data_IF_112369179058
#
_entry.id   IF_112369179058
#
_cell.length_a   1.000
_cell.length_b   1.000
_cell.length_c   1.000
_cell.angle_alpha   90.00
_cell.angle_beta   90.00
_cell.angle_gamma   90.00
#
_symmetry.space_group_name_H-M   'P 1'
#
loop_
_entity.id
_entity.type
_entity.pdbx_description
1 polymer ?
#
# COMPACT_ATOMS: atom_id res chain seq x y z
N UNK A 1 1.28 -32.71 -3.60
CA UNK A 1 0.91 -33.94 -3.36
C UNK A 1 0.40 -34.40 -1.97
N UNK A 2 -0.72 -34.67 -1.69
CA UNK A 2 -0.86 -35.14 -0.12
C UNK A 2 -1.17 -36.53 -0.61
N UNK A 3 -0.31 -37.81 0.58
CA UNK A 3 -0.19 -38.74 0.75
C UNK A 3 -1.25 -39.40 1.10
N UNK A 4 -2.19 -40.05 0.37
CA UNK A 4 -3.23 -40.64 1.01
C UNK A 4 -2.95 -41.38 2.85
N UNK A 5 -3.73 -41.81 3.32
CA UNK A 5 -3.52 -42.31 4.66
C UNK A 5 -2.80 -43.28 4.79
N UNK A 6 -1.45 -43.53 5.19
CA UNK A 6 -0.70 -44.78 5.44
C UNK A 6 -1.85 -45.83 6.14
N UNK A 7 -1.99 -47.08 4.57
CA UNK A 7 -2.89 -47.68 4.99
C UNK A 7 -2.38 -49.52 5.78
N UNK A 8 -0.48 -49.18 5.79
CA UNK A 8 0.07 -49.70 7.15
C UNK A 8 1.03 -49.19 7.98
N UNK A 9 1.70 -49.24 8.46
CA UNK A 9 2.93 -49.20 9.37
C UNK A 9 3.65 -50.32 9.47
N UNK A 10 5.28 -50.15 9.15
CA UNK A 10 6.22 -51.39 9.50
C UNK A 10 7.10 -51.71 10.31
N UNK A 11 7.03 -52.55 10.88
CA UNK A 11 7.47 -52.90 12.35
C UNK A 11 9.03 -52.62 12.47
N UNK A 12 9.69 -51.77 13.29
CA UNK A 12 10.76 -51.68 12.98
C UNK A 12 11.94 -52.62 13.62
N UNK A 13 11.48 -53.68 14.14
CA UNK A 13 12.41 -54.89 15.07
C UNK A 13 11.77 -56.40 14.09
N UNK A 14 10.85 -56.19 13.30
CA UNK A 14 10.28 -57.74 12.36
C UNK A 14 10.65 -57.34 10.90
N UNK A 15 10.39 -55.81 10.89
CA UNK A 15 10.31 -55.66 9.35
C UNK A 15 8.81 -55.68 8.70
N UNK A 16 8.19 -56.52 9.48
CA UNK A 16 6.68 -56.83 9.08
C UNK A 16 5.37 -55.90 9.44
N UNK A 17 4.45 -55.51 8.04
CA UNK A 17 3.47 -54.53 7.90
C UNK A 17 2.68 -55.17 9.05
N UNK A 18 2.00 -54.02 9.24
CA UNK A 18 0.89 -53.86 10.66
C UNK A 18 0.08 -53.06 10.11
N UNK A 19 -0.79 -53.02 10.89
CA UNK A 19 -2.40 -52.21 10.60
C UNK A 19 -1.65 -50.93 11.34
N UNK A 20 -2.20 -50.16 11.29
CA UNK A 20 -2.06 -48.55 11.98
C UNK A 20 -2.74 -48.17 13.47
N UNK A 21 -3.66 -49.16 13.38
CA UNK A 21 -4.66 -49.18 15.01
C UNK A 21 -3.89 -50.21 15.66
N UNK A 22 -2.97 -51.03 15.38
CA UNK A 22 -2.83 -52.08 16.62
C UNK A 22 -1.40 -50.84 17.88
N UNK A 23 -1.00 -51.89 18.73
CA UNK A 23 -0.15 -50.80 19.64
C UNK A 23 0.91 -52.07 19.79
N UNK A 24 0.74 -53.10 19.60
CA UNK A 24 1.65 -54.14 19.24
C UNK A 24 2.01 -54.90 17.94
N UNK A 25 3.29 -55.46 17.77
CA UNK A 25 3.39 -55.60 16.43
C UNK A 25 2.97 -57.28 17.05
N UNK A 26 1.64 -57.89 16.02
CA UNK A 26 1.02 -59.35 16.22
C UNK A 26 2.46 -60.70 15.83
N UNK A 27 3.34 -59.91 15.04
CA UNK A 27 4.29 -60.99 14.61
C UNK A 27 5.77 -61.19 15.72
N UNK A 28 5.56 -59.91 16.23
CA UNK A 28 7.50 -60.05 17.06
C UNK A 28 6.63 -59.45 18.58
N UNK A 29 5.87 -59.02 19.32
CA UNK A 29 5.48 -58.73 20.24
C UNK A 29 6.10 -57.05 20.47
N UNK A 30 7.28 -56.85 19.46
CA UNK A 30 6.83 -55.11 20.05
C UNK A 30 6.49 -53.77 19.91
N UNK A 31 6.69 -53.20 20.52
CA UNK A 31 5.36 -52.05 21.18
C UNK A 31 5.56 -51.48 19.63
N UNK A 32 4.60 -51.00 19.27
CA UNK A 32 4.61 -50.03 18.18
C UNK A 32 4.65 -48.50 18.32
N UNK A 33 3.29 -48.39 19.87
CA UNK A 33 2.98 -47.14 20.39
C UNK A 33 2.60 -47.05 21.66
N UNK A 34 3.19 -46.30 22.15
CA UNK A 34 2.46 -46.07 23.91
C UNK A 34 0.96 -46.23 24.28
N UNK A 35 -0.17 -45.26 23.06
CA UNK A 35 -1.42 -45.47 23.35
C UNK A 35 -2.35 -45.81 21.86
N UNK A 36 -3.14 -46.58 22.09
CA UNK A 36 -4.58 -46.57 20.53
C UNK A 36 -4.51 -45.30 19.93
N UNK A 37 -5.14 -45.54 19.01
CA UNK A 37 -4.94 -44.35 18.57
C UNK A 37 -6.52 -44.16 18.53
N UNK A 38 -6.86 -43.30 18.71
CA UNK A 38 -8.60 -42.79 19.12
C UNK A 38 -9.43 -42.41 17.86
N UNK A 39 -10.42 -43.68 18.05
CA UNK A 39 -11.49 -43.60 17.14
C UNK A 39 -12.19 -42.52 16.52
N UNK A 40 -12.93 -42.38 15.70
CA UNK A 40 -14.22 -41.42 15.70
C UNK A 40 -15.50 -42.47 15.87
N UNK A 41 -16.75 -42.09 15.60
CA UNK A 41 -17.75 -42.69 15.91
C UNK A 41 -18.01 -43.49 14.80
N UNK A 42 -17.72 -43.37 13.37
CA UNK A 42 -17.52 -43.98 12.28
C UNK A 42 -15.88 -45.13 12.10
N UNK A 43 -15.63 -45.11 13.17
CA UNK A 43 -14.75 -46.28 13.64
C UNK A 43 -13.61 -45.90 12.25
N UNK A 44 -13.08 -44.74 11.91
CA UNK A 44 -11.87 -43.97 11.45
C UNK A 44 -10.75 -43.29 12.85
N UNK A 45 -9.40 -43.95 12.03
CA UNK A 45 -8.43 -42.82 13.03
C UNK A 45 -8.73 -41.55 13.01
N UNK A 46 -9.16 -41.22 14.35
CA UNK A 46 -9.07 -39.46 14.57
C UNK A 46 -7.87 -38.96 14.44
N UNK A 47 -7.78 -38.52 13.41
CA UNK A 47 -6.17 -37.53 12.94
C UNK A 47 -6.07 -36.65 14.49
N UNK A 48 -4.76 -37.04 14.74
CA UNK A 48 -4.30 -36.23 15.66
C UNK A 48 -4.23 -34.95 15.13
N UNK A 49 -5.48 -33.33 15.15
CA UNK A 49 -4.45 -32.41 14.91
C UNK A 49 -3.30 -32.05 16.01
N UNK A 50 -2.27 -32.07 15.35
CA UNK A 50 -1.47 -31.08 15.52
C UNK A 50 -1.92 -29.98 15.41
N UNK A 51 -2.83 -29.22 16.72
CA UNK A 51 -2.77 -27.58 15.87
C UNK A 51 -1.61 -27.05 15.97
N UNK A 52 -1.50 -26.50 14.47
CA UNK A 52 0.13 -25.78 14.76
C UNK A 52 -0.15 -25.10 15.94
N UNK A 53 1.23 -24.66 16.47
CA UNK A 53 1.56 -23.40 16.78
C UNK A 53 1.79 -22.34 16.44
N UNK A 54 1.44 -22.00 15.99
CA UNK A 54 1.61 -20.25 15.18
C UNK A 54 2.14 -19.74 16.26
N UNK A 55 3.46 -19.95 15.65
CA UNK A 55 4.26 -18.91 16.43
C UNK A 55 4.12 -17.21 16.56
N UNK A 56 3.68 -16.49 17.35
CA UNK A 56 3.50 -15.06 16.89
C UNK A 56 4.30 -14.69 15.76
N UNK A 57 3.68 -14.15 14.97
CA UNK A 57 4.68 -13.24 13.65
C UNK A 57 6.05 -12.50 13.91
N UNK A 58 6.99 -12.89 13.61
CA UNK A 58 8.37 -11.66 14.50
C UNK A 58 8.15 -11.30 13.73
N UNK A 59 8.41 -9.35 14.23
CA UNK A 59 8.31 -8.14 13.53
C UNK A 59 9.62 -8.89 12.08
N UNK A 60 8.94 -8.60 10.96
CA UNK A 60 9.11 -8.85 9.67
C UNK A 60 9.46 -10.33 8.75
N UNK A 61 8.53 -11.07 9.47
CA UNK A 61 8.54 -12.05 8.65
C UNK A 61 7.09 -11.78 7.34
N UNK A 62 6.89 -11.06 7.56
CA UNK A 62 6.31 -10.94 6.14
C UNK A 62 7.25 -9.59 5.40
N UNK A 63 7.88 -9.81 4.22
CA UNK A 63 8.73 -9.16 4.15
C UNK A 63 8.22 -7.93 3.30
N UNK A 64 8.49 -6.46 3.65
CA UNK A 64 7.55 -4.96 2.88
C UNK A 64 5.97 -4.91 4.03
N UNK A 65 6.10 -5.94 5.36
CA UNK A 65 4.57 -5.42 5.65
C UNK A 65 4.59 -4.64 7.22
N UNK A 66 4.62 -3.93 8.18
CA UNK A 66 4.88 -3.48 9.23
C UNK A 66 3.44 -3.14 9.32
N UNK A 67 2.70 -4.30 10.41
CA UNK A 67 1.30 -4.48 10.86
C UNK A 67 1.21 -3.55 12.07
N UNK A 68 2.47 -3.00 12.79
CA UNK A 68 2.04 -2.23 13.70
C UNK A 68 2.11 -0.90 13.52
N UNK A 69 2.46 -0.62 12.27
CA UNK A 69 2.54 1.29 11.90
C UNK A 69 1.04 1.70 11.76
N UNK A 70 0.41 2.31 12.38
CA UNK A 70 -0.92 3.20 11.98
C UNK A 70 -0.32 4.33 11.03
N UNK A 71 -0.97 4.65 9.74
CA UNK A 71 -0.73 5.61 8.55
C UNK A 71 -1.08 7.09 9.14
N UNK A 72 -0.13 7.72 10.04
CA UNK A 72 -0.30 9.05 10.92
C UNK A 72 -0.18 9.94 10.18
N UNK A 73 0.77 9.57 9.32
CA UNK A 73 1.25 11.05 8.50
C UNK A 73 0.20 11.10 7.14
N UNK A 74 -0.20 9.49 6.12
CA UNK A 74 -1.38 9.63 5.63
C UNK A 74 -2.86 10.29 5.99
N UNK A 75 -2.81 10.13 7.68
CA UNK A 75 -4.23 10.60 7.79
C UNK A 75 -4.23 11.83 8.00
N UNK A 76 -3.23 12.16 8.71
CA UNK A 76 -2.75 13.83 8.84
C UNK A 76 -2.75 14.72 7.71
N UNK A 77 -2.33 14.30 6.31
CA UNK A 77 -2.26 15.02 5.04
C UNK A 77 -3.53 14.82 4.64
N UNK A 78 -4.84 13.81 4.83
CA UNK A 78 -6.22 13.47 4.40
C UNK A 78 -6.86 14.98 5.31
N UNK A 79 -6.35 14.81 6.19
CA UNK A 79 -7.25 15.90 7.67
C UNK A 79 -7.32 16.92 7.21
N UNK A 80 -5.84 17.45 6.87
CA UNK A 80 -5.22 18.53 6.50
C UNK A 80 -6.46 19.15 5.52
N UNK A 81 -6.06 18.82 4.27
CA UNK A 81 -6.93 18.85 3.54
C UNK A 81 -8.69 19.22 3.13
N UNK A 82 -8.77 18.64 4.00
CA UNK A 82 -10.21 18.43 4.43
C UNK A 82 -10.71 19.37 5.11
N UNK A 83 -10.04 19.65 6.33
CA UNK A 83 -10.45 20.79 7.34
C UNK A 83 -9.77 22.73 6.47
N UNK A 84 -8.97 22.39 5.70
CA UNK A 84 -8.45 23.30 4.60
C UNK A 84 -9.92 23.80 3.52
N UNK A 85 -10.90 23.03 2.93
CA UNK A 85 -11.74 22.59 2.28
C UNK A 85 -12.80 23.06 3.56
N UNK A 86 -13.07 22.67 4.75
CA UNK A 86 -14.11 23.35 5.16
C UNK A 86 -14.43 24.41 5.82
N UNK A 87 -12.85 24.63 6.01
CA UNK A 87 -12.41 26.24 6.41
C UNK A 87 -12.69 27.47 5.49
N UNK A 88 -12.69 27.13 3.90
CA UNK A 88 -12.98 27.54 2.84
C UNK A 88 -14.30 27.90 3.04
N UNK A 89 -14.77 26.78 2.74
CA UNK A 89 -16.88 26.91 2.93
C UNK A 89 -17.54 27.35 3.84
N UNK A 90 -16.65 27.59 5.19
CA UNK A 90 -17.29 28.37 6.54
C UNK A 90 -17.13 30.07 6.33
N UNK A 91 -16.52 30.06 5.10
CA UNK A 91 -16.38 31.75 5.07
C UNK A 91 -14.80 32.28 4.72
N UNK A 92 -13.93 31.67 5.91
CA UNK A 92 -12.78 32.01 5.38
C UNK A 92 -11.86 32.45 4.57
N UNK A 93 -12.21 32.81 3.63
CA UNK A 93 -11.94 33.26 2.22
C UNK A 93 -10.42 33.85 1.83
N UNK A 94 -10.39 34.90 3.21
CA UNK A 94 -9.15 35.08 3.32
C UNK A 94 -7.84 34.28 3.50
N UNK A 95 -8.21 33.48 4.36
CA UNK A 95 -6.76 32.10 4.65
C UNK A 95 -6.77 31.37 3.31
N UNK A 96 -7.87 30.93 2.48
CA UNK A 96 -7.79 30.35 1.18
C UNK A 96 -6.66 30.98 0.01
N UNK A 97 -7.28 32.44 -0.25
CA UNK A 97 -6.56 32.94 -0.87
C UNK A 97 -5.06 32.98 -0.34
N UNK A 98 -4.59 33.27 0.65
CA UNK A 98 -3.37 33.21 1.34
C UNK A 98 -2.63 31.69 1.07
N UNK A 99 -3.41 30.66 1.01
CA UNK A 99 -2.36 29.38 0.44
C UNK A 99 -2.61 29.51 -0.83
N UNK A 100 -3.80 29.85 -1.82
CA UNK A 100 -3.51 29.72 -3.10
C UNK A 100 -2.22 30.17 -3.69
N UNK A 101 -1.80 29.81 -4.74
CA UNK A 101 -0.95 29.92 -5.75
C UNK A 101 -1.37 30.77 -6.74
N UNK A 102 -0.98 32.24 -6.49
CA UNK A 102 -1.40 33.11 -7.29
C UNK A 102 0.24 34.06 -7.84
N UNK A 103 0.16 34.46 -8.81
CA UNK A 103 1.60 34.74 -9.80
C UNK A 103 0.96 36.14 -9.48
N UNK A 104 1.95 37.33 -9.14
CA UNK A 104 3.65 36.79 -9.34
C UNK A 104 3.54 36.38 -7.50
N UNK A 105 4.61 35.22 -7.48
CA UNK A 105 5.06 34.87 -6.40
C UNK A 105 5.57 35.64 -5.43
N UNK A 106 6.00 36.85 -5.27
CA UNK A 106 6.18 37.71 -4.57
C UNK A 106 7.10 37.41 -3.25
N UNK A 107 8.21 36.67 -3.69
CA UNK A 107 8.82 36.21 -2.43
C UNK A 107 8.15 34.61 -1.62
N UNK A 108 6.89 34.75 -1.82
CA UNK A 108 6.08 33.60 -0.90
C UNK A 108 6.45 32.22 -1.35
N UNK A 109 7.69 31.76 -1.20
CA UNK A 109 7.93 30.63 -1.74
C UNK A 109 7.23 29.21 -1.52
N UNK A 110 6.32 29.65 0.02
CA UNK A 110 5.41 28.27 0.48
C UNK A 110 4.07 27.88 -0.17
N UNK A 111 3.80 28.90 -1.39
CA UNK A 111 2.33 28.68 -1.76
C UNK A 111 2.63 27.56 -2.51
N UNK A 112 3.78 27.26 -3.32
CA UNK A 112 3.39 25.61 -4.35
C UNK A 112 3.17 24.12 -3.48
N UNK A 113 3.52 24.68 -1.96
CA UNK A 113 3.03 24.04 -0.80
C UNK A 113 2.01 23.93 -0.45
N UNK A 114 1.03 24.76 0.24
CA UNK A 114 -0.06 25.43 0.83
C UNK A 114 -1.06 25.33 -0.25
N UNK A 115 -1.24 25.15 -1.58
CA UNK A 115 -1.91 25.22 -2.34
C UNK A 115 -2.44 23.70 -3.02
N UNK A 116 -1.71 22.85 -2.41
CA UNK A 116 -1.90 21.29 -2.34
C UNK A 116 -3.34 20.58 -1.47
N UNK A 117 -3.16 21.81 -0.62
CA UNK A 117 -4.50 21.57 0.33
C UNK A 117 -5.72 22.32 -0.03
N UNK A 118 -5.94 22.61 -1.19
CA UNK A 118 -6.97 23.81 -1.21
C UNK A 118 -7.35 22.90 -2.69
N UNK A 119 -8.89 22.60 -2.27
CA UNK A 119 -9.65 22.22 -3.14
C UNK A 119 -10.70 23.35 -3.60
N UNK A 120 -11.30 23.14 -5.13
CA UNK A 120 -12.28 24.44 -5.47
C UNK A 120 -13.64 23.39 -5.42
N UNK A 121 -13.40 22.15 -5.93
CA UNK A 121 -14.40 21.33 -6.28
C UNK A 121 -14.38 19.64 -5.41
N UNK A 122 -15.84 19.18 -4.92
CA UNK A 122 -15.55 18.38 -4.26
C UNK A 122 -15.35 17.14 -4.96
N UNK A 123 -16.05 16.65 -5.87
CA UNK A 123 -15.51 15.30 -7.22
C UNK A 123 -13.60 15.53 -7.03
N UNK A 124 -13.48 16.35 -7.77
CA UNK A 124 -11.71 16.98 -7.45
C UNK A 124 -11.14 16.48 -6.46
N UNK A 125 -11.75 16.85 -4.95
CA UNK A 125 -11.11 16.76 -3.68
C UNK A 125 -11.16 14.88 -4.00
N UNK A 126 -12.33 14.30 -3.47
CA UNK A 126 -12.56 13.12 -2.94
C UNK A 126 -11.68 11.99 -4.27
N UNK A 127 -12.14 12.45 -5.59
CA UNK A 127 -10.44 11.44 -6.09
C UNK A 127 -9.20 11.62 -6.10
N UNK A 128 -8.86 12.88 -5.61
CA UNK A 128 -7.23 13.33 -4.97
C UNK A 128 -6.77 12.50 -3.64
N UNK A 129 -8.06 13.00 -2.87
CA UNK A 129 -7.27 12.85 -1.48
C UNK A 129 -7.99 11.22 -1.41
N UNK A 130 -9.07 10.40 -2.24
CA UNK A 130 -8.62 8.93 -2.20
C UNK A 130 -7.41 8.21 -2.30
N UNK A 131 -7.15 8.56 -3.64
CA UNK A 131 -5.60 8.32 -4.60
C UNK A 131 -4.71 8.35 -2.91
N UNK A 132 -4.08 9.79 -2.09
CA UNK A 132 -3.24 9.77 -1.50
C UNK A 132 -3.42 9.08 -0.24
N UNK A 133 -4.87 8.57 0.56
CA UNK A 133 -5.35 7.69 1.05
C UNK A 133 -4.98 6.25 0.95
N UNK A 134 -4.63 6.10 -0.14
CA UNK A 134 -4.88 4.88 -0.71
C UNK A 134 -2.93 4.46 -0.82
N UNK A 135 -1.96 4.66 -1.06
CA UNK A 135 -0.98 5.35 -1.89
C UNK A 135 -0.46 5.67 -0.99
N UNK A 136 -0.51 6.91 -0.30
CA UNK A 136 -0.06 7.44 0.82
C UNK A 136 0.35 6.15 2.28
N UNK A 137 -1.04 5.77 2.58
CA UNK A 137 -1.15 4.07 3.13
C UNK A 137 -0.32 3.18 3.15
N UNK A 138 0.10 2.90 2.02
CA UNK A 138 0.87 1.67 1.24
C UNK A 138 2.29 2.28 1.41
N UNK A 139 2.92 3.46 0.64
CA UNK A 139 4.03 3.80 0.78
C UNK A 139 4.49 4.12 2.24
N UNK A 140 3.70 4.68 3.31
CA UNK A 140 3.66 4.72 4.89
C UNK A 140 4.43 3.11 5.82
N UNK A 141 3.66 2.16 5.14
CA UNK A 141 3.83 1.01 5.79
C UNK A 141 5.04 0.19 5.00
N UNK A 142 5.54 0.63 3.92
CA UNK A 142 6.63 0.44 3.10
C UNK A 142 7.96 1.00 3.90
N UNK A 143 8.12 2.78 3.99
CA UNK A 143 9.13 3.24 4.17
C UNK A 143 8.77 3.87 5.79
N UNK A 144 7.57 3.94 6.18
CA UNK A 144 7.68 4.79 7.46
C UNK A 144 6.92 6.12 7.39
N UNK A 145 6.72 7.29 8.17
CA UNK A 145 5.73 8.15 7.98
C UNK A 145 6.48 9.36 7.11
N UNK A 146 7.82 9.53 7.28
CA UNK A 146 8.73 10.58 6.12
C UNK A 146 8.19 10.62 4.70
N UNK A 147 7.94 9.01 4.00
CA UNK A 147 8.33 9.04 2.96
C UNK A 147 6.82 9.47 2.40
N UNK A 148 5.42 9.27 2.63
CA UNK A 148 4.08 9.88 1.89
C UNK A 148 4.83 11.25 2.50
N UNK A 149 4.91 11.82 3.81
CA UNK A 149 4.98 13.42 3.48
C UNK A 149 6.11 14.22 1.99
N UNK A 150 7.22 13.34 2.77
CA UNK A 150 8.11 13.95 1.40
C UNK A 150 7.56 14.07 0.13
N UNK A 151 6.98 12.75 -0.65
CA UNK A 151 6.55 12.74 -1.96
C UNK A 151 5.47 13.50 -1.96
N UNK A 152 4.33 13.88 -1.15
CA UNK A 152 3.41 14.17 -1.41
C UNK A 152 4.17 16.04 -1.40
N UNK A 153 4.45 16.50 -0.35
CA UNK A 153 5.13 17.92 -0.58
C UNK A 153 5.50 18.09 -1.48
N UNK A 154 7.31 17.25 -1.37
CA UNK A 154 8.00 17.66 -2.54
C UNK A 154 7.54 17.36 -4.08
N UNK A 155 6.92 16.28 -4.20
CA UNK A 155 6.22 16.11 -5.33
C UNK A 155 5.29 16.97 -5.77
N UNK A 156 4.18 16.99 -5.18
CA UNK A 156 2.85 18.03 -5.54
C UNK A 156 3.49 19.71 -5.76
N UNK A 157 4.52 19.92 -5.12
CA UNK A 157 5.65 21.26 -4.98
C UNK A 157 6.30 21.55 -6.15
N UNK A 158 6.67 20.32 -6.53
CA UNK A 158 7.84 20.05 -8.37
C UNK A 158 6.01 20.11 -9.57
N UNK A 159 5.43 19.35 -9.25
CA UNK A 159 4.35 19.67 -10.08
C UNK A 159 3.47 21.29 -10.24
N UNK A 160 3.66 21.79 -9.01
CA UNK A 160 2.84 23.67 -9.17
C UNK A 160 4.33 24.11 -9.40
N UNK A 161 5.46 23.75 -9.36
CA UNK A 161 6.52 24.77 -10.25
C UNK A 161 6.68 24.47 -11.28
N UNK A 162 6.07 23.22 -11.93
CA UNK A 162 6.14 23.31 -13.09
C UNK A 162 5.06 23.90 -14.41
N UNK A 163 3.79 24.11 -13.26
CA UNK A 163 2.79 25.05 -13.83
C UNK A 163 3.42 26.61 -13.63
N UNK A 164 4.04 26.96 -12.53
CA UNK A 164 4.46 28.71 -12.46
C UNK A 164 5.57 28.68 -14.00
N UNK A 165 6.51 27.70 -14.12
CA UNK A 165 7.34 28.18 -15.60
C UNK A 165 6.61 28.02 -16.98
N UNK A 166 5.94 26.62 -16.91
CA UNK A 166 4.93 26.67 -18.01
C UNK A 166 3.55 27.40 -18.61
N UNK A 167 3.01 28.39 -17.46
CA UNK A 167 1.84 28.80 -17.81
C UNK A 167 1.68 29.78 -15.98
N UNK A 168 2.20 30.92 -16.45
CA UNK A 168 2.76 31.66 -15.19
C UNK A 168 0.64 32.72 -14.96
N UNK A 169 0.10 32.84 -15.60
CA UNK A 169 -1.04 33.32 -16.12
C UNK A 169 -2.24 32.26 -15.09
N UNK A 170 -1.96 30.93 -15.16
CA UNK A 170 -2.65 30.39 -14.49
C UNK A 170 -3.43 29.94 -13.12
N UNK A 171 -4.43 29.79 -12.92
CA UNK A 171 -4.70 28.94 -10.86
C UNK A 171 -4.87 27.78 -11.20
N UNK A 172 -3.64 27.29 -10.34
CA UNK A 172 -3.46 26.01 -10.35
C UNK A 172 -4.11 25.41 -8.32
N UNK A 173 -4.78 24.80 -7.91
CA UNK A 173 -5.30 24.26 -6.62
C UNK A 173 -5.29 22.46 -6.53
N UNK A 174 -5.43 22.13 -5.67
CA UNK A 174 -5.29 20.86 -5.33
C UNK A 174 -4.27 19.93 -5.34
N UNK A 175 -3.72 18.83 -4.47
CA UNK A 175 -3.14 17.64 -4.46
C UNK A 175 -3.28 16.64 -5.90
N UNK A 176 -3.73 17.17 -7.18
CA UNK A 176 -3.54 15.92 -7.90
C UNK A 176 -2.35 15.60 -8.68
N UNK A 177 -1.30 16.58 -8.56
CA UNK A 177 -0.05 17.05 -8.69
C UNK A 177 0.53 15.63 -7.78
N UNK A 178 0.41 15.80 -6.21
CA UNK A 178 0.74 15.21 -5.17
C UNK A 178 0.43 13.71 -5.26
N UNK A 179 -1.35 13.54 -5.79
CA UNK A 179 -1.62 12.47 -5.61
C UNK A 179 -0.65 10.98 -6.62
N UNK A 180 -0.97 12.05 -8.10
CA UNK A 180 0.18 11.26 -9.12
C UNK A 180 1.40 11.02 -8.37
N UNK A 181 2.53 11.44 -8.16
CA UNK A 181 3.88 11.45 -7.21
C UNK A 181 3.82 10.62 -6.23
N UNK A 182 2.67 10.34 -5.50
CA UNK A 182 2.43 8.94 -4.25
C UNK A 182 2.29 7.55 -5.21
N UNK A 183 0.95 7.46 -6.52
CA UNK A 183 0.93 6.25 -7.12
C UNK A 183 2.29 6.26 -7.47
N UNK A 184 2.81 6.96 -8.23
CA UNK A 184 4.11 6.83 -9.02
C UNK A 184 5.52 6.20 -8.22
N UNK A 185 5.65 7.06 -7.09
CA UNK A 185 6.21 6.38 -6.30
C UNK A 185 6.35 4.62 -5.94
N UNK A 186 4.75 4.74 -5.35
CA UNK A 186 4.71 3.40 -4.73
C UNK A 186 4.63 2.05 -6.34
N UNK A 187 4.59 2.77 -7.31
CA UNK A 187 4.63 1.40 -8.29
C UNK A 187 5.56 1.02 -8.73
N UNK A 188 6.98 2.16 -8.20
CA UNK A 188 8.31 2.51 -9.28
C UNK A 188 9.06 0.97 -8.81
N UNK A 189 8.60 0.48 -7.32
CA UNK A 189 9.24 -0.74 -6.50
C UNK A 189 8.60 -1.66 -7.40
N UNK A 190 7.76 -1.91 -7.94
CA UNK A 190 6.80 -3.33 -8.21
C UNK A 190 7.24 -3.42 -9.54
N UNK A 191 7.54 -2.29 -10.61
CA UNK A 191 7.73 -2.57 -12.03
C UNK A 191 9.12 -2.75 -11.85
N UNK A 192 9.50 -1.95 -11.43
CA UNK A 192 11.34 -2.54 -11.07
C UNK A 192 11.81 -4.42 -10.96
N UNK A 193 10.91 -4.41 -9.65
CA UNK A 193 10.38 -6.02 -9.54
C UNK A 193 10.42 -7.08 -10.47
N UNK A 194 9.15 -6.73 -11.39
CA UNK A 194 8.70 -7.32 -12.84
C UNK A 194 10.03 -7.46 -13.64
N UNK A 195 10.34 -6.12 -13.89
CA UNK A 195 11.34 -6.13 -14.71
C UNK A 195 12.71 -7.05 -13.99
N UNK A 196 12.95 -7.78 -13.11
CA UNK A 196 13.66 -8.44 -12.53
C UNK A 196 13.13 -9.91 -12.37
N UNK A 197 11.77 -10.74 -13.32
CA UNK A 197 11.04 -11.49 -13.06
C UNK A 197 10.57 -11.53 -11.72
N UNK A 198 10.61 -10.84 -10.85
CA UNK A 198 9.30 -11.17 -9.56
C UNK A 198 7.88 -11.26 -9.79
N UNK A 199 7.68 -11.77 -9.89
CA UNK A 199 5.50 -12.01 -9.90
C UNK A 199 5.22 -11.64 -8.32
N UNK A 200 5.18 -10.06 -8.62
CA UNK A 200 5.02 -9.20 -7.75
C UNK A 200 3.37 -9.64 -7.32
N UNK A 201 2.35 -9.52 -7.13
CA UNK A 201 1.02 -9.58 -6.75
C UNK A 201 0.35 -8.61 -6.53
N UNK A 202 1.14 -7.45 -7.06
CA UNK A 202 0.51 -5.38 -7.20
C UNK A 202 -0.30 -5.41 -8.56
N UNK A 203 -1.89 -5.04 -8.20
CA UNK A 203 -2.65 -4.55 -9.21
C UNK A 203 -2.00 -3.32 -9.92
N UNK A 204 -0.97 -3.38 -10.57
CA UNK A 204 -0.61 -2.26 -11.53
C UNK A 204 -1.18 -1.71 -12.55
N UNK A 205 -2.73 -2.90 -12.74
CA UNK A 205 -3.56 -2.06 -13.84
C UNK A 205 -4.53 -1.62 -13.19
N UNK A 206 -5.09 -1.73 -12.27
CA UNK A 206 -6.10 -0.65 -10.86
C UNK A 206 -5.27 0.06 -11.05
N UNK A 207 -3.72 0.14 -10.56
CA UNK A 207 -2.98 1.69 -10.24
C UNK A 207 -2.96 2.76 -11.67
N UNK A 208 -2.80 1.96 -12.99
CA UNK A 208 -2.45 2.53 -14.10
C UNK A 208 -4.34 3.53 -14.78
N UNK A 209 -5.64 2.74 -14.19
CA UNK A 209 -6.85 3.37 -14.09
C UNK A 209 -6.64 4.61 -13.02
N UNK A 210 -6.26 4.76 -11.64
CA UNK A 210 -6.16 5.57 -11.04
C UNK A 210 -5.25 6.59 -11.70
N UNK A 211 -4.69 6.22 -12.33
CA UNK A 211 -3.33 7.15 -12.90
C UNK A 211 -4.36 8.22 -13.93
N UNK A 212 -4.96 7.42 -14.80
CA UNK A 212 -5.55 7.79 -16.22
C UNK A 212 -6.51 8.81 -15.49
N UNK A 213 -7.35 8.41 -14.69
CA UNK A 213 -8.38 9.32 -13.82
C UNK A 213 -8.06 10.49 -13.64
N UNK A 214 -6.67 10.50 -12.67
CA UNK A 214 -6.17 11.93 -12.62
C UNK A 214 -5.62 12.69 -13.78
N UNK A 215 -5.10 12.02 -13.95
CA UNK A 215 -4.93 12.48 -15.67
C UNK A 215 -5.62 13.47 -16.16
N UNK A 216 -6.70 12.83 -16.61
CA UNK A 216 -7.78 13.23 -17.32
C UNK A 216 -8.86 13.83 -16.18
N UNK A 217 -8.74 14.22 -15.07
CA UNK A 217 -9.07 15.25 -14.28
C UNK A 217 -9.24 16.79 -14.83
N UNK A 218 -8.14 16.93 -15.10
CA UNK A 218 -8.47 18.59 -16.00
C UNK A 218 -9.58 18.50 -16.88
N UNK A 219 -9.53 17.59 -17.61
CA UNK A 219 -10.71 17.92 -18.61
C UNK A 219 -12.04 18.01 -18.13
N UNK A 220 -12.39 17.44 -16.61
CA UNK A 220 -13.89 17.48 -15.99
C UNK A 220 -13.75 18.42 -15.18
N UNK A 221 -12.92 19.47 -14.78
CA UNK A 221 -12.84 20.41 -13.55
C UNK A 221 -11.52 21.49 -13.81
N UNK A 222 -11.74 22.89 -13.60
CA UNK A 222 -11.20 23.74 -13.90
C UNK A 222 -10.16 24.07 -12.97
N UNK A 223 -9.97 23.59 -12.02
CA UNK A 223 -9.60 23.50 -10.46
C UNK A 223 -8.03 22.65 -10.91
N UNK A 224 -8.18 21.27 -11.42
CA UNK A 224 -6.81 20.70 -11.58
C UNK A 224 -5.96 21.01 -12.98
N UNK A 225 -5.15 20.92 -12.79
CA UNK A 225 -4.09 21.79 -13.76
C UNK A 225 -3.37 20.65 -14.33
N UNK A 226 -3.23 20.18 -15.15
CA UNK A 226 -2.70 18.80 -16.03
C UNK A 226 -1.04 19.20 -16.02
N UNK A 227 -0.49 20.13 -16.08
CA UNK A 227 1.08 19.96 -15.56
C UNK A 227 1.59 19.49 -14.59
N UNK A 228 0.33 20.03 -13.34
CA UNK A 228 0.88 19.64 -12.14
C UNK A 228 0.66 18.81 -11.75
N UNK A 229 0.00 17.88 -12.51
CA UNK A 229 -0.55 16.58 -12.41
C UNK A 229 0.67 15.95 -13.19
N UNK A 230 1.53 15.84 -14.44
CA UNK A 230 2.47 15.51 -15.25
C UNK A 230 3.36 15.93 -14.14
N UNK A 231 3.88 16.88 -13.65
CA UNK A 231 5.36 16.95 -13.05
C UNK A 231 5.18 16.47 -11.66
N UNK A 232 3.92 16.91 -10.78
CA UNK A 232 3.75 15.67 -9.81
C UNK A 232 4.82 14.08 -10.04
N UNK A 233 4.29 13.70 -11.34
CA UNK A 233 4.21 12.04 -11.57
C UNK A 233 5.11 11.58 -12.21
N UNK A 234 5.95 12.47 -12.30
CA UNK A 234 7.71 12.57 -13.23
C UNK A 234 7.97 12.81 -11.86
N UNK A 235 8.24 13.76 -10.72
CA UNK A 235 8.91 13.89 -9.36
C UNK A 235 8.26 12.36 -8.67
N UNK A 236 7.22 12.07 -8.66
CA UNK A 236 7.02 10.86 -8.07
C UNK A 236 8.25 9.76 -8.60
N UNK A 237 7.56 9.48 -9.86
CA UNK A 237 8.55 8.44 -10.46
C UNK A 237 10.37 8.50 -10.22
N UNK A 238 11.17 9.60 -9.87
CA UNK A 238 12.31 9.93 -9.60
C UNK A 238 12.51 9.73 -8.32
N UNK A 239 11.79 10.22 -7.36
CA UNK A 239 11.34 9.45 -5.44
C UNK A 239 11.34 8.32 -5.60
N UNK A 240 10.74 7.65 -6.11
CA UNK A 240 10.22 6.19 -6.48
C UNK A 240 11.62 5.23 -6.73
N UNK A 241 12.45 5.64 -7.63
CA UNK A 241 13.07 5.33 -8.01
C UNK A 241 14.52 5.29 -6.51
N UNK A 242 14.40 6.39 -5.78
CA UNK A 242 15.28 6.62 -4.92
C UNK A 242 14.50 5.92 -3.38
N UNK A 243 13.97 5.76 -3.68
CA UNK A 243 12.87 4.90 -2.48
C UNK A 243 13.19 3.14 -2.41
N UNK A 244 12.94 2.68 -3.90
CA UNK A 244 13.65 1.79 -4.41
C UNK A 244 14.56 1.00 -3.91
N UNK A 245 15.94 2.34 -3.62
CA UNK A 245 16.98 1.87 -3.30
C UNK A 245 17.04 1.68 -1.83
N UNK A 246 16.43 2.22 -1.07
CA UNK A 246 16.79 2.32 0.28
C UNK A 246 16.04 0.82 0.81
N UNK A 247 16.77 -0.09 1.28
CA UNK A 247 16.18 -1.13 1.94
C UNK A 247 16.84 -1.54 3.38
#
# INVERSE_FOLDING_TARGET
MASGPDLFVVCKSCGSEVSPYITECPYCGTRLRKRAPKLDRAGAVKAQRTRPRLAPLRRGEIPGIRPDRRPYATIALVLASVLVTLLGRAGWDQLIIQLLLVEPLAGEWWRPFTTLFVYGSTGYEVAALATVAIFGVLLERRHGWWAPLTVFLLGGALGMALVIVADPLSIATGGNGAALALLAAWAMRDVLGRRKGREDESDLLGALAIAGLLVLLPLATEDAHALAGLGGGVAGIVMGLGLARLR
#
